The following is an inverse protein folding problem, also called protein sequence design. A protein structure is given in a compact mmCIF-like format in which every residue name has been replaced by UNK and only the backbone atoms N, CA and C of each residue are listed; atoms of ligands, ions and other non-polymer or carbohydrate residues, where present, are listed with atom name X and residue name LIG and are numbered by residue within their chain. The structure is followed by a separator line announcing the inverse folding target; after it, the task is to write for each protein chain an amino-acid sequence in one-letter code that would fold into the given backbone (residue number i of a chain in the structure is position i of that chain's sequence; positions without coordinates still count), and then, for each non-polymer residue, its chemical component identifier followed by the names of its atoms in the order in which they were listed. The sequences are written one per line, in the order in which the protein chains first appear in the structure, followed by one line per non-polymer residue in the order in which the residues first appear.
data_IF_855692976772
#
_entry.id   IF_855692976772
#
_cell.length_a   1.000
_cell.length_b   1.000
_cell.length_c   1.000
_cell.angle_alpha   90.00
_cell.angle_beta   90.00
_cell.angle_gamma   90.00
#
_symmetry.space_group_name_H-M   'P 1'
#
loop_
_entity.id
_entity.type
_entity.pdbx_description
1 polymer ?
#
# COMPACT_ATOMS: atom_id res chain seq x y z
N UNK A 1 -7.73 -32.10 2.52
CA UNK A 1 -9.26 -31.87 2.05
C UNK A 1 -9.98 -32.98 2.84
N UNK A 2 -10.88 -33.00 3.96
CA UNK A 2 -11.29 -34.49 4.43
C UNK A 2 -12.81 -34.71 3.44
N UNK A 3 -12.88 -36.01 3.25
CA UNK A 3 -13.89 -36.47 2.46
C UNK A 3 -15.14 -36.08 2.51
N UNK A 4 -15.41 -35.59 3.39
CA UNK A 4 -16.74 -34.96 4.08
C UNK A 4 -17.13 -33.75 3.50
N UNK A 5 -16.18 -32.57 2.64
CA UNK A 5 -16.77 -32.11 2.05
C UNK A 5 -16.79 -31.91 0.40
N UNK A 6 -16.04 -32.97 -0.48
CA UNK A 6 -16.55 -33.29 -1.81
C UNK A 6 -18.18 -33.33 -2.06
N UNK A 7 -18.80 -31.96 -2.66
CA UNK A 7 -20.03 -31.97 -2.93
C UNK A 7 -21.10 -31.40 -2.59
N UNK A 8 -20.69 -30.72 -1.44
CA UNK A 8 -20.66 -29.94 -0.46
C UNK A 8 -21.43 -28.46 -0.69
N UNK A 9 -22.65 -28.45 -0.80
CA UNK A 9 -23.26 -26.48 -1.54
C UNK A 9 -22.13 -25.96 -0.73
N UNK A 10 -22.40 -24.69 -1.06
CA UNK A 10 -22.01 -23.04 -0.82
C UNK A 10 -22.33 -23.06 0.99
N UNK A 11 -24.05 -23.18 0.52
CA UNK A 11 -24.70 -23.15 1.92
C UNK A 11 -24.74 -24.17 2.84
N UNK A 12 -24.75 -24.97 2.65
CA UNK A 12 -24.66 -26.54 3.20
C UNK A 12 -23.38 -26.34 4.13
N UNK A 13 -21.82 -25.83 3.69
CA UNK A 13 -20.81 -25.20 4.05
C UNK A 13 -21.08 -24.20 5.05
N UNK A 14 -21.49 -23.04 4.57
CA UNK A 14 -21.60 -22.04 5.51
C UNK A 14 -22.24 -22.38 6.72
N UNK A 15 -23.84 -23.25 6.67
CA UNK A 15 -24.48 -23.43 7.85
C UNK A 15 -23.13 -24.89 8.87
N UNK A 16 -22.97 -25.56 8.10
CA UNK A 16 -21.82 -26.28 9.24
C UNK A 16 -21.05 -25.78 9.73
N UNK A 17 -20.27 -24.76 8.98
CA UNK A 17 -19.10 -24.06 9.52
C UNK A 17 -19.25 -22.67 10.26
N UNK A 18 -20.80 -22.54 10.59
CA UNK A 18 -21.20 -21.51 10.94
C UNK A 18 -20.72 -20.23 10.35
N UNK A 19 -20.40 -19.99 8.95
CA UNK A 19 -20.05 -18.98 8.05
C UNK A 19 -21.03 -18.43 7.53
N UNK A 20 -22.58 -18.03 7.88
CA UNK A 20 -23.30 -17.39 7.87
C UNK A 20 -23.29 -16.10 7.05
N UNK A 21 -21.91 -15.09 7.30
CA UNK A 21 -21.55 -14.24 6.58
C UNK A 21 -20.91 -14.44 5.18
N UNK A 22 -20.56 -15.27 5.13
CA UNK A 22 -20.56 -15.63 3.43
C UNK A 22 -21.16 -15.41 2.64
N UNK A 23 -23.00 -16.07 3.23
CA UNK A 23 -24.17 -16.00 2.56
C UNK A 23 -24.67 -14.60 2.13
N UNK A 24 -24.24 -13.27 3.24
CA UNK A 24 -25.15 -12.56 3.15
C UNK A 24 -24.02 -11.42 2.12
N UNK A 25 -22.55 -12.11 2.19
CA UNK A 25 -21.64 -11.31 1.18
C UNK A 25 -21.74 -11.96 -0.59
N UNK A 26 -23.05 -12.76 -0.77
CA UNK A 26 -23.16 -12.97 -1.73
C UNK A 26 -24.01 -12.03 -2.81
N UNK A 27 -23.36 -11.88 -4.22
CA UNK A 27 -24.24 -10.98 -5.12
C UNK A 27 -25.24 -11.13 -5.61
N UNK A 28 -26.74 -11.85 -5.57
CA UNK A 28 -27.29 -12.21 -6.06
C UNK A 28 -27.52 -11.55 -7.32
N UNK A 29 -27.27 -10.48 -7.42
CA UNK A 29 -27.87 -9.34 -8.88
C UNK A 29 -27.15 -9.83 -9.86
N UNK A 30 -25.29 -9.62 -9.71
CA UNK A 30 -24.07 -10.26 -10.69
C UNK A 30 -23.56 -11.60 -10.74
N UNK A 31 -24.71 -12.56 -10.15
CA UNK A 31 -23.99 -13.85 -10.16
C UNK A 31 -25.41 -14.73 -11.34
N UNK A 32 -26.25 -14.38 -12.13
CA UNK A 32 -26.91 -14.43 -13.02
C UNK A 32 -27.71 -15.31 -12.73
N UNK A 33 -28.51 -15.76 -11.84
CA UNK A 33 -28.99 -17.19 -11.05
C UNK A 33 -28.19 -17.78 -10.11
N UNK A 34 -27.06 -18.09 -10.21
CA UNK A 34 -26.18 -18.71 -9.36
C UNK A 34 -26.87 -17.88 -8.27
N UNK A 35 -26.93 -19.41 -7.42
CA UNK A 35 -26.92 -18.98 -5.76
C UNK A 35 -26.16 -20.04 -4.88
N UNK A 36 -25.73 -19.85 -3.67
CA UNK A 36 -25.06 -21.01 -2.82
C UNK A 36 -25.26 -22.34 -2.61
N UNK A 37 -27.06 -22.58 -3.38
CA UNK A 37 -27.52 -23.68 -3.07
C UNK A 37 -27.15 -24.76 -4.42
N UNK A 38 -26.79 -23.54 -5.35
CA UNK A 38 -26.23 -24.32 -6.85
C UNK A 38 -24.51 -24.27 -7.16
N UNK A 39 -23.63 -24.04 -6.01
CA UNK A 39 -22.47 -23.62 -6.72
C UNK A 39 -21.79 -24.76 -5.41
N UNK A 40 -20.58 -25.63 -5.46
CA UNK A 40 -20.34 -26.11 -4.42
C UNK A 40 -18.86 -25.62 -3.90
N UNK A 41 -19.01 -25.71 -2.57
CA UNK A 41 -18.01 -24.96 -1.29
C UNK A 41 -16.44 -24.93 -1.86
N UNK A 42 -16.17 -25.86 -2.85
CA UNK A 42 -14.64 -25.68 -3.12
C UNK A 42 -14.50 -25.40 -4.72
N UNK A 43 -15.50 -24.98 -5.71
CA UNK A 43 -15.49 -24.14 -6.72
C UNK A 43 -14.59 -23.23 -7.00
N UNK A 44 -13.39 -23.31 -8.29
CA UNK A 44 -12.49 -22.20 -8.72
C UNK A 44 -13.37 -21.43 -9.28
N UNK A 45 -14.69 -21.44 -9.89
CA UNK A 45 -15.72 -20.37 -10.16
C UNK A 45 -15.50 -19.14 -9.33
N UNK A 46 -14.75 -17.96 -10.42
CA UNK A 46 -15.41 -16.94 -9.70
C UNK A 46 -17.14 -16.25 -9.73
N UNK A 47 -17.19 -15.99 -8.97
CA UNK A 47 -18.39 -15.27 -8.63
C UNK A 47 -18.06 -13.80 -8.09
N UNK A 48 -19.03 -13.00 -8.20
CA UNK A 48 -19.17 -11.97 -7.44
C UNK A 48 -20.04 -11.96 -6.16
N UNK A 49 -19.20 -11.17 -5.18
CA UNK A 49 -19.24 -10.87 -3.39
C UNK A 49 -19.43 -9.36 -3.47
N UNK A 50 -19.76 -9.28 -2.57
CA UNK A 50 -20.23 -7.77 -2.14
C UNK A 50 -20.46 -7.71 -0.64
N UNK A 51 -19.43 -6.85 0.20
CA UNK A 51 -19.27 -6.61 1.55
C UNK A 51 -20.88 -5.53 2.28
N UNK A 52 -20.55 -5.44 3.52
CA UNK A 52 -21.33 -4.62 4.27
C UNK A 52 -20.81 -3.18 3.84
N UNK A 53 -19.81 -2.94 3.05
CA UNK A 53 -19.68 -1.07 2.96
C UNK A 53 -19.46 -1.08 1.35
N UNK A 54 -20.33 -1.78 1.06
CA UNK A 54 -21.15 -1.96 -1.07
C UNK A 54 -19.63 -2.08 -1.86
N UNK A 55 -18.60 -2.50 -1.19
CA UNK A 55 -17.45 -3.19 -2.19
C UNK A 55 -18.01 -3.97 -2.26
N UNK A 56 -17.55 -4.37 -4.17
CA UNK A 56 -18.17 -5.30 -4.59
C UNK A 56 -17.25 -6.21 -5.63
N UNK A 57 -16.99 -7.16 -5.67
CA UNK A 57 -15.53 -7.85 -6.19
C UNK A 57 -15.83 -9.33 -6.95
N UNK A 58 -14.65 -9.45 -7.89
CA UNK A 58 -14.99 -11.12 -8.59
C UNK A 58 -13.85 -11.76 -7.36
N UNK A 59 -14.36 -12.53 -7.29
CA UNK A 59 -13.15 -14.27 -6.33
C UNK A 59 -13.65 -15.94 -6.60
N UNK A 60 -12.70 -16.76 -6.38
CA UNK A 60 -13.21 -17.80 -6.53
C UNK A 60 -13.92 -18.45 -5.22
N UNK A 61 -14.95 -19.01 -5.19
CA UNK A 61 -15.63 -19.57 -3.71
C UNK A 61 -14.61 -20.23 -3.01
N UNK A 62 -13.86 -21.13 -3.36
CA UNK A 62 -12.84 -21.69 -2.92
C UNK A 62 -11.62 -21.08 -2.18
N UNK A 63 -11.42 -19.56 -2.64
CA UNK A 63 -10.99 -18.67 -1.54
C UNK A 63 -11.35 -17.91 -0.66
N UNK A 64 -12.91 -18.21 -0.86
CA UNK A 64 -13.67 -17.53 0.56
C UNK A 64 -13.77 -18.56 1.59
N UNK A 65 -13.98 -20.04 1.23
CA UNK A 65 -14.37 -21.45 2.10
C UNK A 65 -12.99 -21.73 2.70
N UNK A 66 -11.60 -22.15 1.67
CA UNK A 66 -10.91 -22.82 2.33
C UNK A 66 -9.38 -22.16 2.84
N UNK A 67 -9.31 -20.37 1.88
CA UNK A 67 -8.17 -19.67 2.03
C UNK A 67 -8.92 -18.36 2.98
N UNK A 68 -9.87 -18.39 3.78
CA UNK A 68 -10.96 -17.22 4.60
C UNK A 68 -10.49 -15.83 3.70
N UNK A 69 -9.94 -16.08 2.28
CA UNK A 69 -10.33 -14.51 1.72
C UNK A 69 -11.36 -13.51 1.85
N UNK A 70 -10.90 -12.38 2.60
CA UNK A 70 -12.19 -11.50 2.32
C UNK A 70 -12.16 -10.38 0.96
N UNK A 71 -12.43 -9.20 1.32
CA UNK A 71 -12.34 -7.82 0.68
C UNK A 71 -10.92 -7.70 0.39
N UNK A 72 -11.14 -7.48 -0.79
CA UNK A 72 -9.18 -7.42 -1.25
C UNK A 72 -9.27 -5.73 -1.13
N UNK A 73 -9.88 -5.13 -1.10
CA UNK A 73 -10.13 -3.45 -0.85
C UNK A 73 -10.08 -3.48 0.98
N UNK A 74 -11.03 -4.22 1.63
CA UNK A 74 -10.36 -3.87 3.46
C UNK A 74 -9.08 -4.69 3.60
N UNK A 75 -8.70 -5.87 2.76
CA UNK A 75 -7.33 -5.77 3.11
C UNK A 75 -6.39 -5.62 2.25
N UNK A 76 -6.24 -4.11 2.05
CA UNK A 76 -5.71 -3.46 1.20
C UNK A 76 -4.86 -4.40 0.51
N UNK A 77 -5.33 -5.47 -0.31
CA UNK A 77 -4.67 -6.01 -1.24
C UNK A 77 -4.83 -5.63 -2.91
N UNK A 78 -5.49 -4.45 -3.22
CA UNK A 78 -6.36 -4.15 -4.01
C UNK A 78 -6.06 -2.62 -3.47
N UNK A 79 -6.08 -1.86 -4.62
CA UNK A 79 -6.56 -0.40 -4.32
C UNK A 79 -8.33 0.48 -4.84
N UNK A 80 -8.66 0.96 -4.07
CA UNK A 80 -10.12 1.64 -4.23
C UNK A 80 -9.96 2.76 -3.57
N UNK A 81 -9.89 3.58 -5.09
CA UNK A 81 -10.12 5.21 -5.01
C UNK A 81 -10.99 5.62 -3.96
N UNK A 82 -10.90 6.80 -3.46
CA UNK A 82 -11.26 7.69 -2.10
C UNK A 82 -11.88 6.19 -0.79
N UNK A 83 -11.43 5.27 -1.19
CA UNK A 83 -11.61 4.56 0.35
C UNK A 83 -10.36 3.83 1.18
N UNK A 84 -9.46 3.23 -0.28
CA UNK A 84 -8.23 3.00 0.81
C UNK A 84 -6.79 3.23 0.30
N UNK A 85 -6.84 3.98 -0.55
CA UNK A 85 -5.36 4.77 -1.38
C UNK A 85 -5.03 5.59 -0.74
N UNK A 86 -3.83 6.05 -1.05
CA UNK A 86 -3.31 6.52 -0.30
C UNK A 86 -3.81 8.83 -0.33
N UNK A 87 -4.16 8.85 -1.00
CA UNK A 87 -5.24 10.19 -1.00
C UNK A 87 -5.96 10.33 -0.23
N UNK A 88 -6.48 9.53 -0.21
CA UNK A 88 -7.95 9.24 0.99
C UNK A 88 -7.44 9.01 2.50
N UNK A 89 -6.53 8.12 2.38
CA UNK A 89 -6.15 8.00 3.87
C UNK A 89 -4.71 8.41 4.46
N UNK A 90 -4.23 9.28 4.05
CA UNK A 90 -3.08 10.08 4.31
C UNK A 90 -2.77 11.23 3.17
N UNK A 91 -3.66 12.18 3.40
CA UNK A 91 -3.98 13.26 2.51
C UNK A 91 -2.05 13.97 3.07
N UNK A 92 -2.00 14.66 4.06
CA UNK A 92 -1.03 15.11 4.02
C UNK A 92 0.63 14.92 3.60
N UNK A 93 0.35 13.39 3.65
CA UNK A 93 1.62 12.65 2.53
C UNK A 93 1.18 12.60 1.37
N UNK A 94 0.00 12.71 0.70
CA UNK A 94 0.21 12.83 -0.58
C UNK A 94 0.32 14.16 -1.09
N UNK A 95 0.45 15.60 -0.31
CA UNK A 95 0.61 16.66 -0.87
C UNK A 95 2.23 16.75 -1.03
N UNK A 96 3.15 15.78 -0.61
CA UNK A 96 4.38 15.59 -0.62
C UNK A 96 4.82 14.38 -1.66
N UNK A 97 3.80 14.34 -2.95
CA UNK A 97 4.11 13.94 -4.10
C UNK A 97 4.45 14.30 -5.04
N UNK A 98 5.32 13.66 -5.50
CA UNK A 98 6.60 14.50 -6.81
C UNK A 98 5.89 13.74 -8.21
N UNK A 99 4.70 14.48 -8.60
CA UNK A 99 4.05 14.58 -9.97
C UNK A 99 4.86 14.38 -10.98
N UNK A 100 5.71 15.43 -11.24
CA UNK A 100 6.52 15.23 -12.68
C UNK A 100 7.16 14.34 -12.33
N UNK A 101 7.93 13.70 -11.53
CA UNK A 101 8.61 12.40 -11.60
C UNK A 101 8.41 11.31 -11.25
N UNK A 102 6.65 11.21 -10.92
CA UNK A 102 5.82 9.84 -10.39
C UNK A 102 5.47 9.88 -12.04
N UNK A 103 5.39 10.11 -12.63
CA UNK A 103 4.59 10.80 -14.16
C UNK A 103 3.19 10.18 -14.12
N UNK A 104 2.51 9.27 -14.45
CA UNK A 104 1.06 8.95 -14.75
C UNK A 104 0.62 8.11 -13.65
N UNK A 105 1.77 7.49 -12.02
CA UNK A 105 1.62 6.79 -11.15
C UNK A 105 1.14 8.35 -10.12
N UNK A 106 -0.23 7.98 -9.38
CA UNK A 106 -0.78 9.19 -9.14
C UNK A 106 -0.91 8.24 -7.22
N UNK A 107 -1.34 9.31 -6.05
CA UNK A 107 -1.64 8.60 -4.87
C UNK A 107 -2.73 7.85 -4.62
N UNK A 108 -3.59 8.26 -5.54
CA UNK A 108 -5.45 7.47 -6.11
C UNK A 108 -5.08 5.73 -6.30
N UNK A 109 -3.77 5.74 -6.89
CA UNK A 109 -3.64 4.22 -7.04
C UNK A 109 -2.68 3.37 -6.79
N UNK A 110 -2.41 3.89 -5.42
CA UNK A 110 -1.15 2.87 -4.04
C UNK A 110 -1.90 3.22 -3.19
N UNK A 111 -2.36 2.21 -2.51
CA UNK A 111 -2.54 1.98 -0.82
C UNK A 111 -0.98 2.35 0.32
N UNK A 112 -1.30 2.36 1.34
CA UNK A 112 -0.47 3.23 1.91
C UNK A 112 0.58 1.72 2.39
N UNK A 113 0.45 0.75 2.41
CA UNK A 113 1.50 -0.25 2.77
C UNK A 113 1.95 -0.90 1.35
N UNK A 114 1.75 0.18 0.09
CA UNK A 114 2.94 -0.78 -1.16
C UNK A 114 3.92 -0.47 -0.83
N UNK A 115 4.88 -1.51 -1.53
CA UNK A 115 6.41 -1.08 -1.53
C UNK A 115 7.30 -0.71 -2.64
N UNK A 116 6.71 -0.47 -3.46
CA UNK A 116 6.84 0.78 -4.54
C UNK A 116 7.30 1.71 -4.05
N UNK A 117 8.30 1.89 -4.63
CA UNK A 117 9.75 3.40 -4.74
C UNK A 117 9.16 3.76 -5.79
N UNK A 118 8.71 5.75 -5.06
CA UNK A 118 7.72 6.59 -5.71
C UNK A 118 8.56 8.14 -5.09
N UNK A 119 9.02 8.95 -6.23
CA UNK A 119 9.22 10.11 -5.68
C UNK A 119 8.80 10.85 -4.69
N UNK A 120 9.58 11.68 -3.71
CA UNK A 120 9.01 12.84 -2.89
C UNK A 120 9.29 14.00 -2.63
N UNK A 121 8.57 14.89 -2.51
CA UNK A 121 8.95 16.17 -2.54
C UNK A 121 8.52 16.87 -1.23
N UNK A 122 9.27 17.47 -0.13
CA UNK A 122 9.15 18.02 1.22
C UNK A 122 9.38 19.40 0.39
N UNK A 123 8.46 20.11 1.55
CA UNK A 123 8.45 21.16 1.46
C UNK A 123 9.53 22.15 1.70
N UNK A 124 10.99 22.18 1.92
CA UNK A 124 12.07 22.63 1.02
C UNK A 124 12.30 22.33 0.05
N UNK A 125 11.74 21.64 -1.24
CA UNK A 125 11.51 21.33 -2.24
C UNK A 125 12.95 20.25 -2.54
N UNK A 126 13.08 19.47 -1.36
CA UNK A 126 14.18 18.41 -1.65
C UNK A 126 13.25 17.47 -2.25
N UNK A 127 14.07 16.68 -3.34
CA UNK A 127 13.41 15.11 -4.05
C UNK A 127 14.09 14.47 -3.75
N UNK A 128 13.22 13.26 -3.32
CA UNK A 128 14.39 11.79 -2.86
C UNK A 128 13.00 10.86 -3.35
N UNK A 129 13.80 9.44 -3.53
CA UNK A 129 12.88 8.26 -3.32
C UNK A 129 12.53 7.73 -2.38
N UNK A 130 11.50 6.74 -2.19
CA UNK A 130 11.17 5.99 -0.88
C UNK A 130 9.85 5.17 -0.94
N UNK A 131 9.72 4.08 -0.29
CA UNK A 131 8.78 3.26 -0.52
C UNK A 131 7.66 4.04 -0.11
N UNK A 132 6.38 3.53 -0.49
CA UNK A 132 5.27 4.53 0.20
C UNK A 132 4.98 3.44 1.59
N UNK A 133 5.58 2.71 2.01
CA UNK A 133 5.35 1.87 3.43
C UNK A 133 6.29 2.53 4.13
N UNK A 134 7.42 2.76 3.72
CA UNK A 134 8.31 3.70 4.52
C UNK A 134 7.84 4.89 5.27
N UNK A 135 7.40 5.79 4.19
CA UNK A 135 6.75 7.08 4.26
C UNK A 135 5.85 7.25 5.17
N UNK A 136 4.33 5.93 5.20
CA UNK A 136 4.01 6.00 6.26
C UNK A 136 3.54 5.41 7.22
N UNK A 137 4.89 4.92 7.36
CA UNK A 137 5.70 4.31 8.69
C UNK A 137 5.97 5.87 9.51
N UNK A 138 6.56 6.59 8.53
CA UNK A 138 7.29 7.94 9.41
C UNK A 138 8.65 8.58 8.93
N UNK A 139 8.93 7.74 8.06
CA UNK A 139 10.52 8.22 7.18
C UNK A 139 10.45 9.48 6.67
N UNK A 140 11.16 10.34 6.49
CA UNK A 140 10.86 11.71 6.71
C UNK A 140 12.06 12.08 4.84
N UNK A 141 11.96 13.32 5.22
CA UNK A 141 13.21 13.58 4.08
C UNK A 141 14.48 13.43 4.51
N UNK A 142 15.47 12.73 3.88
CA UNK A 142 16.88 12.39 4.33
C UNK A 142 17.58 13.98 4.04
N UNK A 143 18.00 14.36 3.56
CA UNK A 143 18.21 15.46 3.75
C UNK A 143 17.36 16.87 4.67
N UNK A 144 16.76 16.94 4.79
CA UNK A 144 16.02 17.76 6.60
C UNK A 144 16.49 16.82 7.66
N UNK A 145 16.45 15.46 7.96
CA UNK A 145 17.12 14.52 9.00
C UNK A 145 18.42 14.63 8.88
N UNK A 146 19.42 14.98 8.11
CA UNK A 146 20.46 15.07 8.06
C UNK A 146 21.12 13.43 8.04
N UNK A 147 20.44 12.92 7.20
CA UNK A 147 21.08 11.43 6.98
C UNK A 147 21.72 11.25 5.25
N UNK A 148 21.03 12.37 4.62
CA UNK A 148 21.58 12.56 3.70
C UNK A 148 22.41 14.03 3.06
N UNK A 149 23.47 14.48 2.71
CA UNK A 149 23.94 15.77 2.48
C UNK A 149 23.64 15.82 1.22
N UNK A 150 23.31 17.28 1.57
CA UNK A 150 23.39 18.18 -0.43
C UNK A 150 24.07 19.74 0.10
N UNK A 151 24.83 19.27 -0.56
CA UNK A 151 25.95 20.22 -0.73
C UNK A 151 25.25 22.23 -0.90
N UNK A 152 25.52 22.68 -0.05
CA UNK A 152 24.81 24.46 -0.11
C UNK A 152 23.45 24.27 0.96
N UNK A 153 22.61 22.90 1.44
CA UNK A 153 22.38 23.05 2.09
C UNK A 153 22.36 22.66 4.02
N UNK A 154 23.18 21.50 4.15
CA UNK A 154 23.34 21.03 5.44
C UNK A 154 24.34 20.42 5.51
N UNK A 155 25.15 20.46 4.36
CA UNK A 155 26.97 20.66 4.43
C UNK A 155 27.97 21.44 5.74
N UNK A 156 29.08 20.97 6.65
CA UNK A 156 29.72 21.67 7.23
C UNK A 156 29.68 23.26 6.33
N UNK A 157 30.50 23.38 5.34
CA UNK A 157 30.66 24.72 4.28
C UNK A 157 29.25 25.71 4.80
N UNK A 158 28.32 24.95 4.65
CA UNK A 158 27.09 25.95 4.32
C UNK A 158 26.45 26.40 6.05
N UNK A 159 26.29 25.25 6.93
CA UNK A 159 25.81 25.11 8.29
C UNK A 159 27.15 25.90 9.33
N UNK A 160 27.93 25.95 9.37
CA UNK A 160 29.18 25.93 9.90
C UNK A 160 30.30 26.49 9.62
N UNK A 161 30.25 27.59 8.74
CA UNK A 161 31.38 28.49 7.84
C UNK A 161 32.77 28.67 8.28
N UNK A 162 32.71 29.15 9.43
CA UNK A 162 33.45 29.65 10.70
C UNK A 162 34.75 28.34 10.49
N UNK A 163 34.27 26.78 11.26
CA UNK A 163 34.40 25.58 11.44
C UNK A 163 34.69 24.99 9.87
N UNK A 164 34.36 25.14 9.10
CA UNK A 164 34.67 24.90 7.60
C UNK A 164 35.93 25.91 7.05
N UNK A 165 36.82 26.68 7.87
CA UNK A 165 37.48 27.51 7.64
C UNK A 165 39.05 27.04 8.34
N UNK A 166 38.58 25.98 8.93
CA UNK A 166 39.91 25.56 9.59
C UNK A 166 39.82 23.94 9.12
N UNK A 167 39.50 23.67 8.22
CA UNK A 167 39.81 22.63 7.42
C UNK A 167 41.08 22.06 6.98
N UNK A 168 41.32 21.37 7.10
CA UNK A 168 42.96 21.27 7.08
C UNK A 168 43.07 20.29 5.26
N UNK A 169 43.12 21.15 4.37
CA UNK A 169 43.33 20.98 2.99
C UNK A 169 43.62 19.20 2.81
N UNK A 170 44.75 18.86 3.36
CA UNK A 170 45.30 17.75 2.56
C UNK A 170 45.49 16.45 4.08
N UNK A 171 45.10 16.70 5.46
CA UNK A 171 45.08 15.53 5.70
C UNK A 171 43.51 14.74 6.14
N UNK A 172 42.44 15.52 5.39
CA UNK A 172 41.43 15.10 5.81
C UNK A 172 41.39 14.09 4.41
N UNK A 173 42.39 13.76 3.08
CA UNK A 173 42.13 12.85 2.07
C UNK A 173 40.99 13.87 1.26
N UNK A 174 39.93 13.00 0.85
CA UNK A 174 39.14 13.55 -0.18
C UNK A 174 37.55 14.00 0.60
N UNK A 175 37.92 13.88 1.69
CA UNK A 175 36.64 14.78 2.72
C UNK A 175 37.12 16.27 2.40
N UNK A 176 35.94 16.72 2.16
CA UNK A 176 35.76 17.81 1.81
C UNK A 176 34.20 18.62 3.05
N UNK A 177 34.79 19.99 3.51
CA UNK A 177 33.38 20.36 4.48
C UNK A 177 31.73 20.32 3.68
N UNK A 178 31.86 20.68 2.50
CA UNK A 178 30.84 20.24 1.22
C UNK A 178 30.42 18.64 1.42
N UNK A 179 31.07 18.05 1.92
CA UNK A 179 30.74 16.39 1.83
C UNK A 179 30.50 15.87 3.10
N UNK A 180 30.50 16.46 4.12
CA UNK A 180 30.12 16.04 5.70
C UNK A 180 29.34 16.93 6.09
N UNK A 181 28.17 16.57 6.95
CA UNK A 181 27.33 17.86 7.76
C UNK A 181 27.51 17.61 9.28
#
# INVERSE_FOLDING_TARGET
MSAETRGMTLKEYCIRSRRAELLQQWHYAKNDGLTPDTVTCHSRQKVWWIDRLGHEWQQEIYSRTALCRGCPFCAGREVLAGFNDLASTHPALSAQWDQEKNFDLTPQMVTAGNSRKVWWRCEKGHSWQATIASRTSGCGCPVCANRKILPGFNDLATTHPALAAEWHPIKNGDLTPQKIS
#
